data_IF_264556917163
#
_entry.id   IF_264556917163
#
_cell.length_a   1.000
_cell.length_b   1.000
_cell.length_c   1.000
_cell.angle_alpha   90.00
_cell.angle_beta   90.00
_cell.angle_gamma   90.00
#
_symmetry.space_group_name_H-M   'P 1'
#
loop_
_entity.id
_entity.type
_entity.pdbx_description
1 polymer ?
#
# COMPACT_ATOMS: atom_id res chain seq x y z
N UNK A 1 33.75 -53.66 -0.08
CA UNK A 1 34.05 -52.32 0.14
C UNK A 1 33.09 -51.43 -0.63
N UNK A 2 32.00 -51.57 -0.19
CA UNK A 2 30.93 -50.65 -1.22
C UNK A 2 30.68 -49.43 -0.39
N UNK A 3 31.27 -48.07 -1.28
CA UNK A 3 30.46 -47.17 -1.19
C UNK A 3 29.73 -46.58 -1.80
N UNK A 4 28.53 -45.96 -0.71
CA UNK A 4 26.99 -45.66 -1.22
C UNK A 4 27.18 -44.31 -1.30
N UNK A 5 27.29 -44.26 -2.82
CA UNK A 5 27.26 -42.71 -3.20
C UNK A 5 25.65 -41.68 -3.18
N UNK A 6 26.05 -41.05 -2.04
CA UNK A 6 24.63 -39.63 -1.99
C UNK A 6 24.10 -39.06 -2.55
N UNK A 7 22.96 -39.30 -3.94
CA UNK A 7 22.68 -38.23 -4.58
C UNK A 7 22.01 -37.28 -3.73
N UNK A 8 22.73 -36.14 -3.86
CA UNK A 8 22.02 -35.12 -3.25
C UNK A 8 21.38 -34.12 -4.83
N UNK A 9 20.63 -33.97 -4.77
CA UNK A 9 19.78 -33.29 -6.11
C UNK A 9 19.69 -31.62 -5.24
N UNK A 10 20.58 -31.43 -5.65
CA UNK A 10 20.32 -29.88 -6.50
C UNK A 10 19.16 -29.44 -6.74
N UNK A 11 17.90 -28.90 -5.81
CA UNK A 11 16.89 -28.09 -6.64
C UNK A 11 17.59 -26.49 -6.81
N UNK A 12 17.40 -26.26 -8.15
CA UNK A 12 18.16 -24.65 -8.26
C UNK A 12 16.16 -24.03 -8.39
N UNK A 13 15.95 -23.53 -7.77
CA UNK A 13 15.14 -22.58 -7.68
C UNK A 13 15.17 -21.31 -8.48
N UNK A 14 14.72 -21.45 -9.52
CA UNK A 14 14.79 -19.85 -10.38
C UNK A 14 13.56 -18.93 -9.94
N UNK A 15 13.62 -17.65 -9.27
CA UNK A 15 12.83 -17.00 -9.25
C UNK A 15 12.62 -16.69 -10.20
N UNK A 16 11.64 -16.44 -11.20
CA UNK A 16 11.13 -15.55 -11.90
C UNK A 16 10.26 -14.16 -11.11
N UNK A 17 10.51 -12.93 -10.90
CA UNK A 17 10.33 -12.02 -10.66
C UNK A 17 9.58 -11.17 -12.00
N UNK A 18 7.82 -11.62 -12.15
CA UNK A 18 7.47 -10.63 -13.26
C UNK A 18 6.95 -9.49 -12.20
N UNK A 19 7.21 -8.58 -12.62
CA UNK A 19 6.90 -7.25 -12.20
C UNK A 19 4.97 -6.84 -12.73
N UNK A 20 4.14 -7.68 -12.42
CA UNK A 20 2.71 -7.09 -13.16
C UNK A 20 2.56 -5.95 -12.05
N UNK A 21 2.18 -4.72 -12.65
CA UNK A 21 1.58 -4.00 -12.16
C UNK A 21 0.01 -3.73 -11.04
N UNK A 22 0.33 -3.88 -10.35
CA UNK A 22 -0.82 -3.87 -9.38
C UNK A 22 -0.17 -4.89 -7.92
N UNK A 23 -0.39 -4.54 -7.01
CA UNK A 23 0.28 -4.22 -5.48
C UNK A 23 0.08 -5.47 -5.07
N UNK A 24 0.25 -6.95 -5.75
CA UNK A 24 0.13 -8.03 -5.32
C UNK A 24 1.03 -8.51 -4.72
N UNK A 25 1.60 -8.16 -3.15
CA UNK A 25 3.01 -9.11 -3.16
C UNK A 25 2.66 -10.60 -3.03
N UNK A 26 1.99 -11.22 -3.89
CA UNK A 26 2.13 -13.12 -3.56
C UNK A 26 3.39 -13.03 -5.11
N UNK A 27 4.38 -14.04 -3.95
CA UNK A 27 5.51 -14.71 -4.79
C UNK A 27 4.66 -15.85 -5.29
N UNK A 28 4.69 -15.98 -6.54
CA UNK A 28 4.45 -17.74 -7.04
C UNK A 28 5.87 -18.76 -7.03
N UNK A 29 5.74 -19.77 -6.06
CA UNK A 29 7.09 -20.46 -5.91
C UNK A 29 6.54 -21.39 -7.01
N UNK A 30 6.51 -21.93 -8.29
CA UNK A 30 6.76 -22.98 -8.98
C UNK A 30 7.02 -24.16 -8.30
N UNK A 31 6.29 -25.16 -8.27
CA UNK A 31 6.30 -26.77 -7.75
C UNK A 31 6.60 -27.46 -8.72
N UNK A 32 7.41 -28.60 -8.43
CA UNK A 32 7.92 -29.49 -9.19
C UNK A 32 6.96 -30.35 -10.07
N UNK A 33 5.65 -29.65 -10.41
CA UNK A 33 4.31 -30.18 -11.43
C UNK A 33 3.67 -28.91 -11.82
N UNK A 34 2.87 -29.59 -12.62
CA UNK A 34 1.94 -28.47 -13.36
C UNK A 34 1.61 -27.62 -12.74
N UNK A 35 1.28 -27.24 -11.79
CA UNK A 35 0.29 -26.51 -10.36
C UNK A 35 1.07 -25.35 -10.56
N UNK A 36 0.43 -24.18 -9.57
CA UNK A 36 0.98 -23.28 -9.08
C UNK A 36 -0.17 -22.89 -8.18
N UNK A 37 0.51 -22.21 -6.68
CA UNK A 37 -0.54 -21.75 -5.93
C UNK A 37 -0.78 -20.69 -5.58
N UNK A 38 -1.59 -19.43 -5.46
CA UNK A 38 -2.47 -18.23 -5.32
C UNK A 38 -2.40 -17.87 -3.82
N UNK A 39 -1.99 -17.27 -3.49
CA UNK A 39 -2.58 -16.15 -1.78
C UNK A 39 -3.48 -15.26 -2.36
N UNK A 40 -4.42 -15.46 -1.82
CA UNK A 40 -5.30 -13.92 -1.65
C UNK A 40 -5.48 -13.38 -0.40
N UNK A 41 -5.19 -12.79 0.62
CA UNK A 41 -5.24 -11.61 1.68
C UNK A 41 -6.45 -10.94 1.85
N UNK A 42 -7.68 -10.53 2.37
CA UNK A 42 -8.13 -9.60 2.69
C UNK A 42 -7.66 -8.20 2.57
N UNK A 43 -6.41 -7.93 3.84
CA UNK A 43 -5.65 -7.16 3.53
C UNK A 43 -4.17 -7.51 3.92
N UNK A 44 -3.41 -6.63 2.72
CA UNK A 44 -2.04 -7.09 3.12
C UNK A 44 -1.34 -5.56 4.05
N UNK A 45 -2.48 -5.07 4.50
CA UNK A 45 -1.78 -4.20 5.36
C UNK A 45 -2.42 -4.04 6.51
N UNK A 46 -2.46 -5.05 7.31
CA UNK A 46 -3.28 -5.06 8.61
C UNK A 46 -3.70 -4.23 9.47
N UNK A 47 -4.48 -3.80 9.96
CA UNK A 47 -4.17 -3.12 11.29
C UNK A 47 -3.59 -4.33 12.47
N UNK A 48 -2.83 -3.78 13.93
CA UNK A 48 -3.08 -4.52 14.55
C UNK A 48 -4.77 -4.80 15.55
N UNK A 49 -4.65 -6.00 15.78
CA UNK A 49 -5.95 -6.74 16.36
C UNK A 49 -7.16 -6.97 15.25
N UNK A 50 -6.56 -6.67 13.49
CA UNK A 50 -7.36 -6.69 12.59
C UNK A 50 -7.92 -8.39 11.93
N UNK A 51 -8.44 -8.97 12.18
CA UNK A 51 -8.63 -10.27 11.36
C UNK A 51 -8.72 -9.99 9.94
N UNK A 52 -7.25 -10.48 9.80
CA UNK A 52 -7.07 -11.13 8.33
C UNK A 52 -7.23 -12.43 7.67
N UNK A 53 -7.87 -12.27 6.64
CA UNK A 53 -8.52 -14.01 5.92
C UNK A 53 -7.45 -14.04 4.88
N UNK A 54 -6.70 -15.00 4.95
CA UNK A 54 -6.01 -15.31 3.67
C UNK A 54 -6.61 -16.72 3.15
N UNK A 55 -6.79 -16.53 1.41
CA UNK A 55 -7.27 -17.86 0.63
C UNK A 55 -6.19 -18.34 0.00
N UNK A 56 -6.13 -20.06 -0.47
CA UNK A 56 -5.06 -20.19 -1.41
C UNK A 56 -6.05 -20.86 -2.28
N UNK A 57 -5.99 -20.61 -3.74
CA UNK A 57 -6.62 -21.42 -4.98
C UNK A 57 -4.88 -21.79 -5.58
N UNK A 58 -4.97 -22.74 -6.86
CA UNK A 58 -4.80 -23.36 -7.83
C UNK A 58 -5.36 -22.81 -8.30
N UNK A 59 -4.04 -22.65 -9.93
CA UNK A 59 -4.15 -22.31 -10.96
C UNK A 59 -5.73 -22.59 -12.40
N UNK A 60 -5.24 -24.14 -11.87
CA UNK A 60 -5.86 -24.86 -12.36
C UNK A 60 -7.60 -25.49 -12.24
N UNK A 61 -7.61 -24.53 -11.35
CA UNK A 61 -9.19 -25.29 -10.77
C UNK A 61 -8.99 -26.70 -10.24
N UNK A 62 -7.61 -27.06 -9.69
CA UNK A 62 -7.46 -28.45 -9.45
C UNK A 62 -7.61 -28.48 -7.71
N UNK A 63 -8.61 -29.48 -7.43
CA UNK A 63 -8.83 -29.71 -5.86
C UNK A 63 -7.79 -29.91 -5.35
N UNK A 64 -8.00 -29.20 -4.35
CA UNK A 64 -6.92 -29.26 -3.26
C UNK A 64 -7.17 -30.82 -2.36
N UNK A 65 -6.34 -31.29 -1.83
CA UNK A 65 -5.99 -32.37 -1.17
C UNK A 65 -5.73 -31.87 0.09
N UNK A 66 -4.46 -30.82 0.39
CA UNK A 66 -3.69 -30.47 1.52
C UNK A 66 -3.37 -29.23 1.48
N UNK A 67 -3.56 -28.33 2.57
CA UNK A 67 -2.88 -27.28 2.72
C UNK A 67 -2.28 -27.12 3.87
N UNK A 68 -0.88 -26.40 3.81
CA UNK A 68 -0.14 -26.12 5.46
C UNK A 68 0.37 -24.70 5.17
N UNK A 69 -0.08 -23.77 6.60
CA UNK A 69 0.00 -22.51 6.39
C UNK A 69 1.33 -22.04 7.14
N UNK A 70 2.09 -21.79 7.24
CA UNK A 70 3.68 -21.48 8.19
C UNK A 70 3.73 -20.03 8.17
N UNK A 71 4.25 -19.71 9.37
CA UNK A 71 4.92 -18.65 9.54
C UNK A 71 6.21 -18.31 10.11
N UNK A 72 7.24 -18.37 10.02
CA UNK A 72 8.67 -18.45 10.68
C UNK A 72 8.78 -20.02 11.31
N UNK A 73 8.54 -20.84 10.48
CA UNK A 73 8.68 -21.86 10.53
C UNK A 73 7.43 -22.76 11.73
N UNK A 74 6.51 -21.92 11.90
CA UNK A 74 5.61 -22.52 12.77
C UNK A 74 4.27 -22.81 11.90
N UNK A 75 3.67 -23.77 12.18
CA UNK A 75 2.15 -24.28 11.40
C UNK A 75 0.85 -23.23 11.59
N UNK A 76 0.23 -22.60 11.21
CA UNK A 76 -0.92 -21.92 11.53
C UNK A 76 -1.99 -22.48 11.23
N UNK A 77 -2.48 -23.73 10.28
CA UNK A 77 -3.53 -23.78 10.19
C UNK A 77 -3.41 -24.62 8.87
N UNK A 78 -4.12 -25.42 8.47
CA UNK A 78 -4.03 -26.58 7.64
C UNK A 78 -5.51 -26.50 6.71
N UNK A 79 -6.28 -25.77 6.66
CA UNK A 79 -7.65 -25.37 6.03
C UNK A 79 -7.60 -24.71 4.65
N UNK A 80 -8.02 -24.11 3.40
CA UNK A 80 -7.77 -23.42 1.93
C UNK A 80 -7.54 -22.62 2.83
N UNK A 81 -8.61 -21.84 4.01
CA UNK A 81 -8.87 -20.33 4.24
C UNK A 81 -8.33 -20.35 5.69
N UNK A 82 -7.61 -19.32 5.94
CA UNK A 82 -6.77 -18.96 7.33
C UNK A 82 -7.18 -17.97 7.68
N UNK A 83 -7.22 -17.63 9.03
CA UNK A 83 -8.37 -16.43 9.94
C UNK A 83 -6.54 -16.28 10.65
N UNK A 84 -5.92 -15.01 10.90
CA UNK A 84 -4.96 -14.64 11.87
C UNK A 84 -5.31 -13.39 12.09
N UNK A 85 -4.43 -13.53 13.27
CA UNK A 85 -5.07 -11.75 13.84
C UNK A 85 -3.76 -11.40 14.71
N UNK A 86 -3.15 -10.43 14.04
CA UNK A 86 -1.69 -9.76 15.01
C UNK A 86 -1.74 -9.17 15.88
N UNK A 87 -1.04 -9.16 16.97
CA UNK A 87 -1.14 -8.53 18.06
C UNK A 87 0.48 -7.42 18.29
N UNK A 88 1.22 -7.87 17.05
CA UNK A 88 2.90 -7.12 17.35
C UNK A 88 2.85 -6.58 15.68
N UNK A 89 3.29 -5.25 15.77
CA UNK A 89 3.78 -4.96 14.51
C UNK A 89 4.54 -5.26 13.86
N UNK A 90 4.52 -5.31 12.62
CA UNK A 90 5.60 -5.84 11.87
C UNK A 90 5.61 -6.31 10.34
N UNK A 91 6.80 -6.95 10.05
CA UNK A 91 6.48 -7.37 8.35
C UNK A 91 6.39 -8.88 8.67
N UNK A 92 5.33 -9.49 8.34
CA UNK A 92 5.39 -10.69 8.56
C UNK A 92 5.16 -11.66 7.15
N UNK A 93 6.14 -12.54 6.93
CA UNK A 93 5.98 -13.85 5.71
C UNK A 93 5.40 -14.66 6.19
N UNK A 94 3.83 -15.06 5.49
CA UNK A 94 3.13 -16.46 5.67
C UNK A 94 3.11 -16.99 3.98
N UNK A 95 3.70 -18.36 4.61
CA UNK A 95 3.86 -19.15 3.62
C UNK A 95 2.74 -20.72 3.43
N UNK A 96 2.22 -20.25 1.93
CA UNK A 96 1.80 -21.97 2.25
C UNK A 96 2.00 -23.01 1.30
N UNK A 97 1.82 -24.04 1.63
CA UNK A 97 2.17 -25.64 0.70
C UNK A 97 1.17 -25.74 0.43
N UNK A 98 0.71 -26.14 -1.02
CA UNK A 98 -0.69 -27.20 -1.19
C UNK A 98 -0.73 -28.06 -1.95
N UNK A 99 -0.99 -29.35 -1.72
CA UNK A 99 -1.15 -30.56 -2.39
C UNK A 99 -2.33 -31.07 -3.17
N UNK A 100 -1.81 -31.22 -4.65
CA UNK A 100 -3.79 -31.24 -5.49
C UNK A 100 -3.81 -33.10 -4.91
N UNK A 101 -5.08 -33.60 -5.68
CA UNK A 101 -5.38 -35.04 -5.39
C UNK A 101 -4.92 -35.44 -6.20
N UNK A 102 -3.58 -35.29 -7.02
CA UNK A 102 -2.62 -36.25 -8.00
C UNK A 102 -1.64 -35.93 -7.47
N UNK A 103 -1.46 -35.45 -6.41
CA UNK A 103 0.14 -35.61 -5.33
C UNK A 103 0.81 -34.30 -5.94
N UNK A 104 0.48 -33.82 -6.40
CA UNK A 104 1.67 -32.44 -7.12
C UNK A 104 1.75 -31.29 -5.86
N UNK A 105 3.08 -30.71 -6.33
CA UNK A 105 2.93 -29.90 -4.87
C UNK A 105 3.03 -28.29 -5.33
N UNK A 106 2.49 -26.93 -4.33
CA UNK A 106 2.65 -25.79 -5.16
C UNK A 106 2.87 -24.95 -3.85
N UNK A 107 4.02 -24.58 -3.78
CA UNK A 107 3.71 -23.32 -3.20
C UNK A 107 3.85 -21.42 -3.22
N UNK A 108 3.02 -20.86 -1.99
CA UNK A 108 2.95 -19.48 -2.18
C UNK A 108 3.61 -19.07 -0.73
N UNK A 109 3.84 -17.17 -1.30
CA UNK A 109 4.12 -16.70 -0.01
C UNK A 109 3.31 -15.06 -0.29
N UNK A 110 2.84 -14.94 0.94
CA UNK A 110 2.40 -14.31 1.10
C UNK A 110 2.76 -13.16 2.26
N UNK A 111 3.09 -11.48 1.65
CA UNK A 111 3.96 -10.63 2.41
C UNK A 111 2.62 -9.77 3.36
N UNK A 112 2.51 -9.64 4.75
CA UNK A 112 2.25 -8.71 5.31
C UNK A 112 2.63 -7.86 6.01
N UNK A 113 2.29 -6.21 5.76
CA UNK A 113 2.57 -5.46 7.26
C UNK A 113 1.50 -5.00 8.26
N UNK A 114 1.97 -5.52 9.01
CA UNK A 114 1.40 -4.99 10.39
C UNK A 114 1.94 -3.90 10.69
N UNK A 115 0.74 -2.84 11.21
CA UNK A 115 0.62 -1.25 11.57
C UNK A 115 -0.53 -1.23 12.92
N UNK A 116 -0.30 -0.43 13.97
CA UNK A 116 -0.44 0.65 14.59
C UNK A 116 -1.55 1.73 14.22
N UNK A 117 -1.25 1.78 13.01
CA UNK A 117 -1.74 3.23 12.41
C UNK A 117 -3.04 2.80 12.07
N UNK A 118 -4.05 2.58 12.23
CA UNK A 118 -5.42 2.73 11.79
C UNK A 118 -6.38 3.15 12.32
N UNK A 119 -7.42 3.88 11.84
CA UNK A 119 -8.28 4.44 12.36
C UNK A 119 -9.01 3.70 13.38
N UNK A 120 -9.54 2.56 13.18
CA UNK A 120 -10.44 1.18 13.91
C UNK A 120 -9.26 1.64 15.54
N UNK A 121 -8.08 1.04 15.02
CA UNK A 121 -7.40 0.88 16.08
C UNK A 121 -7.14 1.78 17.00
N UNK A 122 -7.08 3.13 16.45
CA UNK A 122 -6.55 4.78 17.21
C UNK A 122 -8.13 5.04 17.89
N UNK A 123 -9.41 4.66 17.45
CA UNK A 123 -11.01 5.02 17.70
C UNK A 123 -11.08 4.01 19.31
N UNK A 124 -10.69 2.75 19.25
CA UNK A 124 -10.60 1.67 20.39
C UNK A 124 -9.75 1.98 21.29
N UNK A 125 -8.65 2.30 20.96
CA UNK A 125 -7.80 2.90 22.04
C UNK A 125 -7.47 4.44 22.17
N UNK A 126 -8.60 4.79 22.10
CA UNK A 126 -8.26 6.46 22.63
C UNK A 126 -7.89 7.17 23.75
N UNK A 127 -7.05 8.05 23.50
CA UNK A 127 -6.34 9.07 24.75
C UNK A 127 -7.28 10.09 24.68
N UNK A 128 -7.89 10.78 25.10
CA UNK A 128 -8.89 11.98 25.05
C UNK A 128 -7.45 12.84 25.55
N UNK A 129 -6.09 12.94 26.51
CA UNK A 129 -5.02 13.22 26.61
C UNK A 129 -4.36 14.21 25.45
N UNK A 130 -3.85 12.92 24.32
CA UNK A 130 -3.36 13.24 22.96
C UNK A 130 -4.24 14.40 22.39
N UNK A 131 -3.01 14.94 21.96
CA UNK A 131 -3.15 15.61 20.77
C UNK A 131 -2.47 15.59 19.30
N UNK A 132 -3.70 15.64 18.57
CA UNK A 132 -3.39 14.92 17.04
C UNK A 132 -2.59 16.85 16.37
N UNK A 133 -1.44 16.54 15.78
CA UNK A 133 -0.73 16.87 14.98
C UNK A 133 -1.02 16.53 13.51
N UNK A 134 -1.89 17.28 12.57
CA UNK A 134 -1.53 17.53 11.38
C UNK A 134 -0.16 18.58 10.72
N UNK A 135 0.21 17.48 9.86
CA UNK A 135 1.43 18.55 8.79
C UNK A 135 0.68 19.13 7.20
N UNK A 136 0.26 20.42 7.45
CA UNK A 136 -0.14 20.72 5.77
C UNK A 136 0.09 21.05 5.04
N UNK A 137 0.04 20.54 3.82
CA UNK A 137 0.31 20.28 2.35
C UNK A 137 1.80 19.10 2.45
N UNK A 138 1.75 17.90 3.52
CA UNK A 138 3.47 17.19 4.02
C UNK A 138 4.37 18.26 4.64
N UNK A 139 4.32 19.19 5.46
CA UNK A 139 5.24 19.83 6.15
C UNK A 139 5.36 21.09 5.60
N UNK A 140 4.57 21.77 5.08
CA UNK A 140 4.44 23.41 4.03
C UNK A 140 5.55 24.21 4.88
N UNK A 141 5.60 24.12 6.50
CA UNK A 141 5.85 24.95 7.38
C UNK A 141 7.46 24.90 7.10
N UNK A 142 8.09 23.31 6.61
CA UNK A 142 9.88 23.93 6.86
C UNK A 142 9.97 24.35 5.03
N UNK A 143 10.60 25.35 5.43
CA UNK A 143 11.29 26.13 4.27
C UNK A 143 12.04 25.21 3.18
N UNK A 144 12.77 24.25 3.18
CA UNK A 144 13.39 23.34 2.64
C UNK A 144 12.92 22.15 2.00
N UNK A 145 11.56 22.17 2.42
CA UNK A 145 10.86 20.86 1.54
C UNK A 145 9.38 21.48 0.87
N UNK A 146 9.24 20.96 -0.59
CA UNK A 146 8.22 21.36 -1.68
C UNK A 146 6.59 21.06 -0.40
N UNK A 147 5.90 22.04 -0.74
CA UNK A 147 4.45 21.12 -0.48
C UNK A 147 4.17 20.65 -1.40
N UNK A 148 3.16 19.23 -0.87
CA UNK A 148 2.76 18.14 -1.86
C UNK A 148 3.63 17.76 -2.17
N UNK A 149 4.92 16.91 -1.54
CA UNK A 149 5.59 16.07 -2.27
C UNK A 149 6.00 15.01 -1.35
N UNK A 150 6.30 13.73 -1.86
CA UNK A 150 7.13 12.69 -0.89
C UNK A 150 7.87 12.89 0.38
N UNK A 151 8.96 13.74 0.06
CA UNK A 151 9.86 14.79 0.31
C UNK A 151 8.81 15.08 1.84
N UNK A 152 7.92 15.66 1.91
CA UNK A 152 6.85 16.53 2.74
C UNK A 152 6.17 15.27 3.87
N UNK A 153 5.39 14.01 2.90
CA UNK A 153 5.16 12.93 3.62
C UNK A 153 6.27 12.14 4.52
N UNK A 154 7.58 12.56 4.10
CA UNK A 154 8.91 11.47 4.71
C UNK A 154 9.26 11.95 5.93
N UNK A 155 9.37 13.75 5.56
CA UNK A 155 9.89 14.39 7.10
C UNK A 155 8.95 14.63 7.72
N UNK A 156 7.52 14.52 7.51
CA UNK A 156 6.61 14.34 8.75
C UNK A 156 6.41 12.78 9.33
N UNK A 157 6.83 12.21 8.83
CA UNK A 157 7.37 10.37 9.29
C UNK A 157 8.40 10.88 9.83
N UNK A 158 9.76 11.24 9.73
CA UNK A 158 10.84 11.54 10.56
C UNK A 158 10.74 12.02 11.86
N UNK A 159 9.45 13.22 11.74
CA UNK A 159 9.47 13.95 12.97
C UNK A 159 9.15 12.56 14.29
N UNK A 160 8.87 11.28 14.45
CA UNK A 160 8.48 10.12 14.66
C UNK A 160 7.61 10.21 15.77
N UNK A 161 5.99 11.01 15.38
CA UNK A 161 5.30 10.98 16.53
C UNK A 161 4.75 12.26 16.75
N UNK A 162 5.50 13.13 16.33
CA UNK A 162 5.46 14.61 16.57
C UNK A 162 4.21 14.74 15.65
N UNK A 163 4.08 14.18 14.48
CA UNK A 163 2.79 14.51 13.37
C UNK A 163 2.29 13.42 13.80
N UNK A 164 0.97 12.96 13.54
CA UNK A 164 -0.12 12.15 13.34
C UNK A 164 -0.46 12.10 11.93
N UNK A 165 -0.60 13.11 10.96
CA UNK A 165 -2.10 13.14 10.05
C UNK A 165 -1.02 13.89 8.90
N UNK A 166 -0.26 13.87 8.03
CA UNK A 166 -0.49 14.41 6.76
C UNK A 166 -1.48 14.78 6.04
N UNK A 167 -1.90 15.97 6.06
CA UNK A 167 -2.84 16.58 4.84
C UNK A 167 -2.05 16.84 3.81
N UNK A 168 -2.67 16.71 2.37
CA UNK A 168 -2.20 16.73 1.08
C UNK A 168 -4.00 16.93 0.23
N UNK A 169 -3.37 17.60 -0.65
CA UNK A 169 -4.28 18.02 -1.70
C UNK A 169 -4.93 16.95 -3.33
N UNK A 170 -5.09 16.07 -3.62
CA UNK A 170 -5.62 15.26 -4.63
C UNK A 170 -6.18 16.16 -5.55
N UNK A 171 -5.94 16.22 -6.61
CA UNK A 171 -5.98 16.65 -8.16
C UNK A 171 -6.17 15.54 -9.35
N UNK A 172 -7.05 16.09 -10.04
CA UNK A 172 -7.04 15.00 -11.50
C UNK A 172 -6.18 15.27 -12.38
N UNK A 173 -5.80 15.06 -13.00
CA UNK A 173 -4.87 15.26 -14.21
C UNK A 173 -5.73 14.55 -15.59
N UNK A 174 -5.25 15.16 -16.84
CA UNK A 174 -5.77 15.26 -18.29
C UNK A 174 -6.24 13.65 -18.63
N UNK A 175 -5.39 12.73 -18.14
CA UNK A 175 -5.23 11.12 -18.41
C UNK A 175 -5.93 10.56 -16.97
N UNK A 176 -6.33 10.72 -16.05
CA UNK A 176 -6.85 10.45 -15.10
C UNK A 176 -6.04 9.76 -13.77
N UNK A 177 -4.76 10.26 -14.02
CA UNK A 177 -4.18 10.31 -12.68
C UNK A 177 -4.22 11.32 -11.64
N UNK A 178 -5.15 10.77 -10.27
CA UNK A 178 -5.12 12.00 -9.71
C UNK A 178 -3.24 11.83 -8.58
N UNK A 179 -2.90 13.55 -8.90
CA UNK A 179 -1.63 13.54 -8.16
C UNK A 179 -1.92 14.76 -7.00
N UNK A 180 -1.13 14.88 -6.54
CA UNK A 180 -1.18 15.96 -5.19
C UNK A 180 -0.89 17.21 -5.84
N UNK A 181 -1.48 18.71 -5.78
CA UNK A 181 -1.27 19.92 -6.39
C UNK A 181 -2.60 20.64 -5.51
N UNK A 182 -2.08 21.85 -4.49
CA UNK A 182 -3.05 22.69 -4.02
C UNK A 182 -3.94 23.49 -5.06
N UNK A 183 -3.02 24.08 -6.32
CA UNK A 183 -3.60 25.26 -7.08
C UNK A 183 -4.06 24.27 -7.86
N UNK A 184 -5.64 25.13 -8.74
CA UNK A 184 -5.52 24.78 -9.55
C UNK A 184 -4.32 24.42 -11.30
N UNK A 185 -3.85 25.19 -11.09
CA UNK A 185 -2.29 25.41 -11.84
C UNK A 185 -0.94 25.44 -11.29
N UNK A 186 0.10 24.38 -11.53
CA UNK A 186 1.29 24.03 -11.45
C UNK A 186 1.95 25.09 -11.59
N UNK A 187 1.63 26.58 -11.73
CA UNK A 187 3.01 27.70 -11.78
C UNK A 187 3.50 28.32 -10.52
N UNK A 188 2.64 28.21 -9.40
CA UNK A 188 3.23 28.55 -8.17
C UNK A 188 4.61 27.46 -7.84
N UNK A 189 3.97 26.12 -7.65
CA UNK A 189 4.95 25.31 -6.79
C UNK A 189 5.48 24.65 -8.19
N UNK A 190 5.52 24.59 -9.03
CA UNK A 190 6.28 23.76 -9.83
C UNK A 190 7.44 25.06 -11.21
N UNK A 191 7.84 23.95 -12.01
CA UNK A 191 9.24 24.86 -12.88
C UNK A 191 7.86 24.87 -14.24
N UNK A 192 7.01 24.64 -14.34
CA UNK A 192 6.06 24.43 -15.38
C UNK A 192 4.95 25.73 -15.15
N UNK A 193 3.92 25.76 -16.24
CA UNK A 193 2.23 25.98 -16.22
C UNK A 193 1.46 25.47 -16.93
N UNK A 194 0.57 25.79 -16.91
CA UNK A 194 -0.73 25.43 -16.69
C UNK A 194 -1.77 24.96 -16.07
N UNK A 195 -2.91 24.42 -16.17
CA UNK A 195 -4.15 23.56 -15.37
C UNK A 195 -3.63 22.15 -15.27
N UNK A 196 -3.64 21.65 -13.80
CA UNK A 196 -3.51 19.69 -13.68
C UNK A 196 -4.47 19.53 -14.82
N UNK A 197 -5.61 19.67 -14.83
CA UNK A 197 -6.22 19.13 -16.02
C UNK A 197 -6.06 18.99 -17.46
N UNK A 198 -5.33 19.40 -17.97
CA UNK A 198 -4.50 19.67 -19.10
C UNK A 198 -3.74 19.31 -19.54
N UNK A 199 -3.23 18.82 -18.40
CA UNK A 199 -1.73 18.15 -18.40
C UNK A 199 -1.93 16.50 -18.08
N UNK A 200 -1.06 15.76 -18.77
CA UNK A 200 -1.10 14.18 -18.23
C UNK A 200 0.19 14.13 -17.38
N UNK A 201 -0.09 13.07 -16.44
CA UNK A 201 1.19 12.57 -15.60
C UNK A 201 2.47 12.84 -16.34
N UNK A 202 2.66 11.88 -17.55
CA UNK A 202 4.10 12.13 -17.84
C UNK A 202 4.26 13.33 -18.39
N UNK A 203 3.63 14.37 -18.76
CA UNK A 203 3.85 16.23 -18.57
C UNK A 203 4.54 16.89 -17.12
N UNK A 204 3.40 15.96 -16.15
CA UNK A 204 3.98 16.96 -15.03
C UNK A 204 4.81 16.30 -14.58
N UNK A 205 5.50 15.52 -14.74
CA UNK A 205 7.04 14.74 -14.80
C UNK A 205 8.64 15.72 -14.86
N UNK A 206 7.95 15.78 -16.27
CA UNK A 206 9.07 16.88 -16.56
C UNK A 206 9.15 18.12 -16.34
N UNK A 207 8.00 19.09 -15.02
CA UNK A 207 8.23 19.93 -13.97
C UNK A 207 9.05 19.19 -13.06
N UNK A 208 9.61 20.40 -12.61
CA UNK A 208 10.57 20.36 -10.46
C UNK A 208 9.94 20.90 -9.87
N UNK A 209 9.37 20.53 -8.80
CA UNK A 209 9.00 21.69 -7.49
C UNK A 209 9.75 22.59 -7.13
N UNK A 210 9.08 23.12 -6.20
CA UNK A 210 10.07 24.18 -5.90
C UNK A 210 9.76 24.83 -4.41
N UNK A 211 10.01 25.39 -3.86
CA UNK A 211 10.17 25.88 -2.30
C UNK A 211 9.26 26.96 -2.32
N UNK A 212 9.01 27.60 -1.19
CA UNK A 212 8.19 28.79 -1.16
C UNK A 212 8.92 29.94 -1.69
N UNK A 213 10.24 29.73 -1.49
CA UNK A 213 10.94 31.02 -2.31
C UNK A 213 11.53 30.89 -3.23
N UNK A 214 10.47 30.00 -4.45
CA UNK A 214 10.81 30.05 -5.93
C UNK A 214 12.18 28.87 -6.28
N UNK A 215 12.90 28.36 -4.82
CA UNK A 215 13.90 27.55 -5.04
C UNK A 215 13.49 26.30 -5.80
N UNK A 216 14.20 26.00 -7.31
CA UNK A 216 14.03 24.60 -7.84
C UNK A 216 14.76 23.05 -7.01
N UNK A 217 13.95 22.75 -7.01
CA UNK A 217 14.39 20.87 -5.93
C UNK A 217 14.54 20.09 -7.50
N UNK A 218 14.96 19.04 -7.20
CA UNK A 218 14.69 17.89 -7.99
C UNK A 218 13.61 16.77 -7.55
N UNK A 219 12.51 17.43 -6.65
CA UNK A 219 11.32 16.64 -6.60
C UNK A 219 10.21 16.79 -7.95
N UNK A 220 9.16 16.28 -8.16
CA UNK A 220 8.33 16.00 -9.30
C UNK A 220 7.39 15.94 -8.40
N UNK A 221 6.07 16.42 -8.98
CA UNK A 221 4.98 16.11 -8.80
C UNK A 221 4.18 14.68 -8.18
N UNK A 222 4.24 14.40 -7.26
CA UNK A 222 3.61 12.72 -7.24
C UNK A 222 2.40 11.94 -7.11
N UNK A 223 1.78 11.19 -7.76
CA UNK A 223 0.88 10.56 -7.79
C UNK A 223 0.30 10.37 -6.19
N UNK A 224 -0.93 10.51 -6.46
CA UNK A 224 -1.53 10.13 -4.78
C UNK A 224 -1.26 8.40 -4.28
N UNK A 225 -1.50 7.79 -5.07
CA UNK A 225 -0.82 6.03 -5.12
C UNK A 225 0.54 6.15 -4.53
N UNK A 226 1.51 6.94 -5.14
CA UNK A 226 3.08 7.09 -4.55
C UNK A 226 3.53 7.94 -3.35
N UNK A 227 2.27 8.70 -3.03
CA UNK A 227 2.19 9.40 -1.70
C UNK A 227 1.68 8.38 -0.95
N UNK A 228 0.21 7.73 -0.97
CA UNK A 228 -0.33 6.84 -0.01
C UNK A 228 0.78 5.71 0.53
N UNK A 229 1.87 4.96 -0.49
CA UNK A 229 2.41 3.82 -0.44
C UNK A 229 3.69 4.11 0.38
N UNK A 230 4.43 5.79 0.06
CA UNK A 230 5.26 6.58 0.91
C UNK A 230 5.23 6.13 2.85
N UNK A 231 3.64 6.59 2.21
CA UNK A 231 2.96 7.07 3.97
C UNK A 231 2.38 5.40 4.68
N UNK A 232 2.31 4.72 3.87
CA UNK A 232 1.45 3.15 4.72
C UNK A 232 1.97 2.89 5.63
N UNK A 233 0.97 2.84 6.61
CA UNK A 233 1.66 2.46 8.01
C UNK A 233 2.72 2.73 8.63
N UNK A 234 2.64 4.52 8.50
CA UNK A 234 3.95 4.93 9.31
C UNK A 234 3.45 6.44 9.71
N UNK A 235 1.83 6.83 8.69
CA UNK A 235 1.05 8.19 9.15
C UNK A 235 -0.37 8.04 8.58
N UNK A 236 -1.40 8.45 9.28
CA UNK A 236 -2.23 8.61 8.79
C UNK A 236 -2.14 9.79 7.42
N UNK A 237 -3.49 10.00 6.35
CA UNK A 237 -3.68 10.79 5.45
C UNK A 237 -5.26 11.84 6.05
N UNK A 238 -5.10 12.99 5.31
CA UNK A 238 -5.90 14.00 5.37
C UNK A 238 -5.83 14.29 3.88
N UNK A 239 -7.25 14.20 3.48
CA UNK A 239 -7.30 14.05 2.14
C UNK A 239 -8.47 15.01 1.58
N UNK A 240 -7.45 16.28 1.37
CA UNK A 240 -8.46 17.78 1.09
C UNK A 240 -8.71 17.51 -0.53
N UNK A 241 -10.11 16.81 -0.66
CA UNK A 241 -9.72 16.38 -2.14
C UNK A 241 -11.64 17.67 -3.29
N UNK A 242 -12.36 18.42 -2.11
CA UNK A 242 -12.85 19.27 -2.22
C UNK A 242 -13.38 20.06 -3.66
N UNK A 243 -14.39 19.25 -4.47
CA UNK A 243 -14.60 20.11 -5.80
C UNK A 243 -13.68 19.49 -6.77
N UNK A 244 -12.21 18.83 -6.54
CA UNK A 244 -11.07 18.54 -7.29
C UNK A 244 -10.79 17.19 -8.05
N UNK A 245 -12.07 16.10 -7.04
CA UNK A 245 -11.53 14.57 -7.77
C UNK A 245 -13.53 14.33 -7.64
N UNK A 246 -13.42 13.38 -8.14
CA UNK A 246 -14.53 12.12 -7.73
C UNK A 246 -14.11 11.59 -6.96
N UNK A 247 -15.26 11.48 -5.74
CA UNK A 247 -15.23 10.48 -4.79
C UNK A 247 -14.62 8.99 -4.90
N UNK A 248 -15.50 8.35 -5.83
CA UNK A 248 -15.25 7.53 -6.11
C UNK A 248 -13.86 6.75 -6.67
N UNK A 249 -13.37 8.02 -7.68
CA UNK A 249 -12.09 7.81 -7.94
C UNK A 249 -11.11 7.51 -7.09
N UNK A 250 -11.34 8.53 -5.91
CA UNK A 250 -10.37 8.50 -4.83
C UNK A 250 -10.05 7.63 -4.29
N UNK A 251 -11.38 6.92 -3.50
CA UNK A 251 -11.34 5.89 -3.13
C UNK A 251 -11.27 4.52 -3.31
N UNK A 252 -11.22 4.45 -4.89
CA UNK A 252 -10.52 3.31 -5.72
C UNK A 252 -9.22 3.18 -5.53
N UNK A 253 -8.61 4.43 -5.79
CA UNK A 253 -7.13 4.39 -5.04
C UNK A 253 -6.69 4.36 -3.91
N UNK A 254 -7.01 5.06 -2.99
CA UNK A 254 -7.25 4.65 -1.85
C UNK A 254 -7.06 2.82 -1.47
N UNK A 255 -8.21 2.39 -1.76
CA UNK A 255 -8.30 0.98 -1.89
C UNK A 255 -7.30 -0.01 -2.38
N UNK A 256 -7.23 0.57 -3.41
CA UNK A 256 -6.01 0.00 -4.31
C UNK A 256 -4.67 -0.07 -3.42
N UNK A 257 -3.88 0.91 -2.90
CA UNK A 257 -3.21 1.03 -1.65
C UNK A 257 -3.31 0.34 -0.46
N UNK A 258 -4.26 -0.25 0.19
CA UNK A 258 -4.85 -0.75 1.23
C UNK A 258 -4.77 0.35 2.14
N UNK A 259 -5.13 1.58 2.25
CA UNK A 259 -5.38 2.44 2.90
C UNK A 259 -6.37 2.67 3.15
N UNK A 260 -7.53 2.71 3.22
CA UNK A 260 -8.65 2.96 3.72
C UNK A 260 -9.36 3.11 5.04
N UNK A 261 -8.29 2.37 6.27
CA UNK A 261 -8.81 2.48 7.84
C UNK A 261 -7.39 3.90 7.88
N UNK A 262 -6.70 4.28 7.03
CA UNK A 262 -5.29 5.49 7.70
C UNK A 262 -5.69 6.35 6.81
N UNK A 263 -6.73 6.72 6.03
CA UNK A 263 -7.42 8.12 5.21
C UNK A 263 -8.57 8.98 5.77
N UNK A 264 -8.74 10.10 5.86
CA UNK A 264 -9.38 10.55 6.11
C UNK A 264 -9.87 11.21 4.89
N UNK A 265 -11.19 11.55 4.68
CA UNK A 265 -11.79 12.14 3.55
C UNK A 265 -12.53 13.65 3.86
N UNK A 266 -12.24 14.70 4.04
CA UNK A 266 -12.34 16.32 4.24
C UNK A 266 -13.26 16.49 3.07
N UNK A 267 -14.54 16.54 3.39
CA UNK A 267 -15.26 17.17 2.52
C UNK A 267 -16.27 17.82 3.03
N UNK A 268 -17.04 18.91 2.13
CA UNK A 268 -18.20 19.61 2.59
C UNK A 268 -19.25 18.53 2.94
N UNK A 269 -20.18 19.43 3.56
CA UNK A 269 -21.50 18.52 4.40
C UNK A 269 -22.51 18.08 2.88
N UNK A 270 -22.01 17.38 1.96
CA UNK A 270 -22.75 16.75 0.89
C UNK A 270 -22.74 15.71 1.30
N UNK A 271 -24.44 14.98 1.51
CA UNK A 271 -24.57 13.45 1.82
C UNK A 271 -24.90 12.42 0.34
N UNK A 272 -24.27 12.90 -0.84
CA UNK A 272 -23.89 12.64 -1.90
C UNK A 272 -22.67 12.18 -2.07
N UNK A 273 -22.19 12.60 -1.45
CA UNK A 273 -20.66 12.12 -1.48
C UNK A 273 -20.45 11.15 -0.25
N UNK A 274 -21.02 11.10 1.00
CA UNK A 274 -20.53 9.71 1.66
C UNK A 274 -22.02 8.51 1.33
N UNK A 275 -22.66 8.65 0.32
CA UNK A 275 -22.97 7.77 -0.33
C UNK A 275 -22.98 7.18 -1.38
N UNK A 276 -21.74 7.86 -2.15
CA UNK A 276 -21.20 6.67 -2.73
C UNK A 276 -19.64 6.25 -2.72
N UNK A 277 -19.18 6.68 -1.43
CA UNK A 277 -18.26 5.36 -0.82
C UNK A 277 -19.25 4.61 -0.17
#
# INVERSE_FOLDING_TARGET
MIRKISNIIYISVLAVVLFACGDDSTIEEQGSGTITARVMASNAYPALEEKVVLKVALNDGQDIQSVVWTMEGQTLGEEPELEYTFTIEGSYNISVRVTDKTGNVAAALQKLQVSGKSLRYALQHFDPAKVWIMGHRGNSSNPNIPENSIAGIESCIELGGAVDIVEVDPRMTKDGVIVLMHDETIDRTTTGKGKVKDLTYEQLQSYRLKLADGTVTNHTVPSLYDALVAGRGKIFFDLDFLNKVSPKELYDVVKSCGMLDRVFFYTSNNRDVLQNI
#
